data_IF_741193453885
#
_entry.id   IF_741193453885
#
_cell.length_a   1.000
_cell.length_b   1.000
_cell.length_c   1.000
_cell.angle_alpha   90.00
_cell.angle_beta   90.00
_cell.angle_gamma   90.00
#
_symmetry.space_group_name_H-M   'P 1'
#
loop_
_entity.id
_entity.type
_entity.pdbx_description
1 polymer ?
#
# COMPACT_ATOMS: atom_id res chain seq x y z
N UNK A 1 32.14 11.45 -4.54
CA UNK A 1 31.04 12.12 -3.33
C UNK A 1 31.04 11.44 -2.61
N UNK A 2 31.33 11.69 -1.38
CA UNK A 2 31.10 10.82 0.27
C UNK A 2 30.00 11.75 0.26
N UNK A 3 28.70 10.85 -0.12
CA UNK A 3 27.28 11.36 0.50
C UNK A 3 27.33 10.44 2.47
N UNK A 4 27.02 11.13 3.09
CA UNK A 4 26.71 10.47 4.31
C UNK A 4 25.35 10.81 4.61
N UNK A 5 24.34 9.37 4.78
CA UNK A 5 23.13 9.66 5.13
C UNK A 5 22.44 9.25 6.75
N UNK A 6 21.75 9.59 7.20
CA UNK A 6 21.32 8.91 8.64
C UNK A 6 19.47 8.79 8.74
N UNK A 7 18.45 8.18 8.97
CA UNK A 7 17.67 7.72 9.88
C UNK A 7 17.17 8.28 10.61
N UNK A 8 16.42 9.54 11.00
CA UNK A 8 16.31 10.06 12.38
C UNK A 8 14.77 9.32 12.52
N UNK A 9 14.49 8.68 13.93
CA UNK A 9 13.60 8.40 14.44
C UNK A 9 14.08 8.04 15.71
N UNK A 10 13.74 9.15 16.63
CA UNK A 10 14.03 9.04 17.91
C UNK A 10 13.14 8.12 18.92
N UNK A 11 12.46 8.26 18.49
CA UNK A 11 11.45 6.99 19.46
C UNK A 11 10.14 6.26 18.43
N UNK A 12 11.19 5.01 18.26
CA UNK A 12 10.42 4.03 16.92
C UNK A 12 9.82 2.67 17.81
N UNK A 13 9.17 2.15 16.38
CA UNK A 13 8.21 1.12 17.22
C UNK A 13 8.24 0.07 15.75
N UNK A 14 8.66 0.68 14.70
CA UNK A 14 8.70 -0.16 13.38
C UNK A 14 10.08 -1.65 13.71
N UNK A 15 9.22 -2.59 13.20
CA UNK A 15 10.15 -3.77 13.43
C UNK A 15 11.15 -3.22 12.57
N UNK A 16 11.19 -2.91 11.01
CA UNK A 16 12.27 -3.23 10.02
C UNK A 16 13.23 -1.87 10.25
N UNK A 17 13.15 -0.91 11.02
CA UNK A 17 13.90 -0.13 11.92
C UNK A 17 15.20 -0.75 13.08
N UNK A 18 14.99 -1.87 13.43
CA UNK A 18 15.76 -2.95 13.92
C UNK A 18 17.04 -3.26 12.96
N UNK A 19 16.50 -3.37 12.29
CA UNK A 19 17.78 -4.70 11.29
C UNK A 19 18.35 -3.14 10.35
N UNK A 20 18.31 -1.88 10.64
CA UNK A 20 19.27 -1.30 10.11
C UNK A 20 20.59 -1.20 10.75
N UNK A 21 21.86 -0.91 10.32
CA UNK A 21 22.79 -0.44 10.81
C UNK A 21 22.73 0.82 11.47
N UNK A 22 23.44 -0.06 12.81
CA UNK A 22 23.57 1.36 13.81
C UNK A 22 23.76 2.64 13.66
N UNK A 23 25.43 2.42 12.82
CA UNK A 23 25.47 3.62 12.30
C UNK A 23 24.96 4.84 11.45
N UNK A 24 23.89 4.22 11.04
CA UNK A 24 22.89 4.64 10.18
C UNK A 24 21.67 5.32 10.51
N UNK A 25 21.15 4.55 11.75
CA UNK A 25 19.92 4.97 12.82
C UNK A 25 20.37 5.82 14.15
N UNK A 26 19.69 7.29 14.26
CA UNK A 26 19.48 7.83 15.52
C UNK A 26 18.22 7.54 15.55
N UNK A 27 18.20 7.05 16.89
CA UNK A 27 17.08 6.38 17.69
C UNK A 27 16.84 5.16 18.47
N UNK A 28 16.06 5.11 19.27
CA UNK A 28 15.65 3.89 19.88
C UNK A 28 14.30 3.37 19.68
N UNK A 29 14.41 1.72 19.79
CA UNK A 29 13.07 1.22 20.14
C UNK A 29 12.66 1.45 20.97
N UNK A 30 10.70 1.55 21.02
CA UNK A 30 10.21 1.59 22.11
C UNK A 30 8.86 0.82 22.11
N UNK A 31 8.49 0.13 23.64
CA UNK A 31 7.35 -0.39 23.37
C UNK A 31 6.12 0.38 22.89
N UNK A 32 5.13 -0.40 21.96
CA UNK A 32 3.66 -0.12 21.55
C UNK A 32 3.03 -0.08 22.73
N UNK A 33 3.05 1.25 23.76
CA UNK A 33 1.82 1.52 24.67
C UNK A 33 0.76 1.99 23.91
N UNK A 34 -0.87 1.46 24.23
CA UNK A 34 -1.82 1.87 23.84
C UNK A 34 -2.30 3.75 24.40
N UNK A 35 -2.77 4.41 23.12
CA UNK A 35 -3.03 5.58 23.64
C UNK A 35 -2.02 6.82 23.69
N UNK A 36 -0.56 6.47 23.01
CA UNK A 36 0.25 7.17 23.58
C UNK A 36 0.94 7.62 22.23
N UNK A 37 0.35 7.77 21.24
CA UNK A 37 0.68 8.21 19.65
C UNK A 37 0.87 9.31 19.61
N UNK A 38 0.28 10.31 19.82
CA UNK A 38 -0.33 11.73 20.11
C UNK A 38 1.34 12.18 20.98
N UNK A 39 1.43 11.72 22.06
CA UNK A 39 2.63 11.93 22.97
C UNK A 39 3.98 11.35 22.71
N UNK A 40 3.80 10.65 21.89
CA UNK A 40 5.32 9.79 21.35
C UNK A 40 5.33 10.75 20.29
N UNK A 41 4.56 10.84 19.52
CA UNK A 41 4.91 12.30 18.19
C UNK A 41 5.11 13.62 18.60
N UNK A 42 4.56 14.20 19.55
CA UNK A 42 5.05 15.52 19.76
C UNK A 42 6.90 15.22 20.78
N UNK A 43 7.05 14.25 21.61
CA UNK A 43 8.28 14.18 21.86
C UNK A 43 9.62 13.52 20.88
N UNK A 44 9.29 12.98 19.58
CA UNK A 44 9.68 12.99 18.69
C UNK A 44 10.12 14.12 17.81
N UNK A 45 8.88 15.10 17.49
CA UNK A 45 9.00 16.11 17.08
C UNK A 45 10.36 17.18 17.52
N UNK A 46 10.10 17.16 18.60
CA UNK A 46 11.26 18.28 19.81
C UNK A 46 12.20 17.49 19.33
N UNK A 47 12.74 15.88 20.17
CA UNK A 47 13.83 16.06 19.73
C UNK A 47 14.55 15.97 18.74
N UNK A 48 13.88 15.27 17.45
CA UNK A 48 13.72 15.92 16.07
C UNK A 48 14.31 17.28 15.65
N UNK A 49 13.84 18.41 16.30
CA UNK A 49 14.45 19.56 16.06
C UNK A 49 15.59 19.76 16.61
N UNK A 50 16.10 19.48 17.97
CA UNK A 50 17.03 19.68 18.34
C UNK A 50 18.49 18.86 17.61
N UNK A 51 18.41 17.15 17.66
CA UNK A 51 19.09 16.79 16.46
C UNK A 51 19.54 17.48 15.41
N UNK A 52 18.46 17.77 14.68
CA UNK A 52 18.48 18.37 13.01
C UNK A 52 19.20 19.76 13.39
N UNK A 53 19.47 20.51 14.16
CA UNK A 53 20.02 21.76 14.64
C UNK A 53 21.53 21.37 14.94
N UNK A 54 21.27 20.42 15.75
CA UNK A 54 22.70 19.95 16.63
C UNK A 54 23.74 19.41 14.99
N UNK A 55 23.53 18.78 14.09
CA UNK A 55 23.41 18.14 13.14
C UNK A 55 24.02 18.68 11.65
N UNK A 56 23.08 19.93 11.72
CA UNK A 56 22.52 20.83 11.04
C UNK A 56 22.80 20.29 9.10
N UNK A 57 22.04 19.42 8.78
CA UNK A 57 22.32 18.64 7.65
C UNK A 57 21.87 19.12 6.70
N UNK A 58 22.55 19.06 4.66
CA UNK A 58 22.51 19.90 4.05
C UNK A 58 21.04 19.90 3.39
N UNK A 59 20.79 18.51 3.87
CA UNK A 59 18.90 18.07 3.43
C UNK A 59 18.45 17.01 4.15
N UNK A 60 17.21 17.13 4.45
CA UNK A 60 15.98 16.80 5.14
C UNK A 60 15.42 16.22 4.33
N UNK A 61 15.03 15.30 4.46
CA UNK A 61 13.99 14.23 3.53
C UNK A 61 12.79 13.96 4.76
N UNK A 62 11.87 14.58 4.66
CA UNK A 62 10.53 13.89 5.45
C UNK A 62 9.70 13.15 4.18
N UNK A 63 10.10 12.13 5.05
CA UNK A 63 8.95 11.12 4.45
C UNK A 63 7.68 10.69 4.53
N UNK A 64 7.17 11.98 5.60
CA UNK A 64 6.14 11.61 5.70
C UNK A 64 5.46 13.34 6.40
N UNK A 65 4.24 13.76 6.19
CA UNK A 65 3.75 15.06 6.13
C UNK A 65 4.02 15.20 8.06
N UNK A 66 4.34 16.68 8.28
CA UNK A 66 4.74 17.81 9.43
C UNK A 66 3.65 18.77 9.09
N UNK A 67 3.68 19.47 10.43
CA UNK A 67 2.81 20.89 10.50
C UNK A 67 3.07 21.82 10.27
N UNK A 68 5.02 21.66 10.35
CA UNK A 68 6.08 22.39 11.21
C UNK A 68 7.39 21.75 10.65
N UNK A 69 8.13 23.02 10.04
CA UNK A 69 9.45 22.75 9.41
C UNK A 69 10.04 22.63 10.72
N UNK A 70 10.82 20.89 10.64
CA UNK A 70 11.68 20.67 11.33
C UNK A 70 13.36 21.00 11.17
N UNK A 71 13.33 21.20 9.90
CA UNK A 71 14.75 21.24 9.31
C UNK A 71 15.38 22.66 9.83
N UNK A 72 16.86 22.61 10.16
CA UNK A 72 17.43 24.19 10.10
C UNK A 72 17.20 24.98 9.09
N UNK A 73 16.87 26.13 8.98
CA UNK A 73 16.79 26.87 7.84
C UNK A 73 17.46 27.08 6.82
N UNK A 74 18.76 26.73 7.19
CA UNK A 74 20.07 26.14 5.72
C UNK A 74 19.52 25.08 5.25
N UNK A 75 19.08 24.28 5.79
CA UNK A 75 18.36 22.47 5.03
C UNK A 75 17.88 22.78 3.86
N UNK A 76 18.07 22.37 2.44
CA UNK A 76 17.00 21.93 2.16
C UNK A 76 15.71 20.76 2.47
N UNK A 77 14.34 21.35 1.94
CA UNK A 77 13.91 19.94 2.63
C UNK A 77 13.09 19.04 1.08
N UNK A 78 13.26 17.80 1.35
CA UNK A 78 12.87 16.99 0.70
C UNK A 78 11.36 16.05 1.06
N UNK A 79 10.33 16.25 0.50
CA UNK A 79 8.84 15.94 0.86
C UNK A 79 8.30 14.37 -0.30
N UNK A 80 8.57 13.23 0.49
CA UNK A 80 7.52 12.47 -0.63
C UNK A 80 6.19 12.60 -0.31
N UNK A 81 5.43 12.55 -1.77
CA UNK A 81 3.81 12.24 -1.58
C UNK A 81 3.60 10.65 -2.14
N UNK A 82 3.56 10.16 -1.12
CA UNK A 82 2.82 8.91 -1.53
C UNK A 82 1.51 8.33 -2.20
N UNK A 83 0.28 9.35 -2.30
CA UNK A 83 -0.73 9.71 -3.05
C UNK A 83 -1.36 10.80 -2.49
N UNK A 84 -2.63 10.63 -3.17
CA UNK A 84 -3.54 11.74 -3.54
C UNK A 84 -5.16 11.30 -2.96
N UNK A 85 -4.74 10.01 -1.93
CA UNK A 85 -6.19 9.36 -1.54
C UNK A 85 -6.93 10.57 -0.57
N UNK A 86 -6.26 10.98 0.51
CA UNK A 86 -7.41 11.83 1.04
C UNK A 86 -7.94 12.98 0.47
N UNK A 87 -7.39 13.71 -0.69
CA UNK A 87 -7.98 14.73 -1.96
C UNK A 87 -9.07 14.28 -2.09
N UNK A 88 -8.92 12.94 -3.05
CA UNK A 88 -10.05 12.42 -4.23
C UNK A 88 -10.50 11.73 -3.09
N UNK A 89 -10.88 11.11 -2.08
CA UNK A 89 -11.51 10.09 -1.72
C UNK A 89 -11.83 10.58 0.54
N UNK A 90 -11.84 11.75 0.07
CA UNK A 90 -12.25 12.57 1.04
C UNK A 90 -13.11 11.97 2.42
N UNK A 91 -14.24 11.43 2.09
CA UNK A 91 -15.57 10.87 1.90
C UNK A 91 -15.27 9.27 2.90
N UNK A 92 -14.08 8.47 2.96
CA UNK A 92 -13.09 7.59 3.17
C UNK A 92 -12.50 8.03 4.72
N UNK A 93 -12.71 9.14 5.34
CA UNK A 93 -11.71 9.51 6.42
C UNK A 93 -12.83 10.41 6.98
N UNK A 94 -12.32 10.37 8.23
CA UNK A 94 -12.72 10.91 9.53
C UNK A 94 -13.17 12.68 8.83
N UNK A 95 -14.47 13.12 9.19
CA UNK A 95 -14.18 14.77 8.84
C UNK A 95 -12.91 15.63 9.36
N UNK A 96 -12.34 14.90 10.35
CA UNK A 96 -11.35 16.67 10.97
C UNK A 96 -9.97 15.69 10.49
N UNK A 97 -10.03 14.15 9.78
CA UNK A 97 -8.69 14.14 9.39
C UNK A 97 -7.69 15.12 9.09
N UNK A 98 -6.47 15.39 9.71
CA UNK A 98 -5.45 16.32 8.86
C UNK A 98 -4.80 16.26 7.90
N UNK A 99 -4.54 15.05 7.62
CA UNK A 99 -4.06 14.75 6.75
C UNK A 99 -3.86 14.99 5.23
N UNK A 100 -4.39 15.67 4.56
CA UNK A 100 -4.76 17.24 3.96
C UNK A 100 -3.71 18.00 3.76
N UNK A 101 -4.44 18.44 4.77
CA UNK A 101 -3.81 20.30 5.51
C UNK A 101 -2.51 20.08 5.55
N UNK A 102 -1.90 18.67 6.07
CA UNK A 102 -0.48 18.81 6.81
C UNK A 102 0.12 18.53 5.04
N UNK A 103 -0.10 17.28 4.37
CA UNK A 103 0.56 17.65 3.00
C UNK A 103 0.51 18.74 2.45
N UNK A 104 -0.60 19.54 2.44
CA UNK A 104 -0.68 20.77 1.82
C UNK A 104 0.72 21.68 2.21
N UNK A 105 0.56 21.88 3.38
CA UNK A 105 1.62 22.50 4.45
C UNK A 105 3.18 21.81 3.88
N UNK A 106 3.36 20.60 4.04
CA UNK A 106 4.62 20.15 3.83
C UNK A 106 5.20 20.44 2.22
N UNK A 107 4.08 20.16 1.36
CA UNK A 107 4.55 20.55 -0.31
C UNK A 107 4.61 22.06 -0.52
N UNK A 108 4.15 22.42 0.29
CA UNK A 108 3.79 24.34 -0.15
C UNK A 108 5.56 25.02 0.59
N UNK A 109 6.20 24.25 1.74
CA UNK A 109 7.21 24.23 2.13
C UNK A 109 8.83 23.76 1.55
N UNK A 110 8.50 22.67 0.85
CA UNK A 110 9.64 21.77 0.16
C UNK A 110 9.94 22.44 -0.99
N UNK A 111 11.50 22.15 -1.12
CA UNK A 111 12.13 22.54 -1.67
C UNK A 111 12.40 21.33 -2.85
N UNK A 112 11.88 20.45 -2.57
CA UNK A 112 12.24 19.14 -3.55
C UNK A 112 11.17 18.18 -3.48
N UNK A 113 10.31 17.87 -3.79
CA UNK A 113 8.90 16.98 -3.95
C UNK A 113 9.45 15.77 -4.77
N UNK A 114 9.12 14.07 -4.24
CA UNK A 114 9.46 13.26 -5.10
C UNK A 114 7.74 13.05 -4.47
N UNK A 115 7.72 12.21 -5.93
CA UNK A 115 5.73 11.32 -6.06
C UNK A 115 6.39 10.15 -6.34
N UNK A 116 5.66 8.88 -5.75
CA UNK A 116 6.20 7.85 -5.49
C UNK A 116 5.25 7.21 -7.42
N UNK A 117 4.31 7.85 -8.09
CA UNK A 117 4.46 7.35 -9.32
C UNK A 117 3.84 8.67 -10.42
N UNK A 118 3.92 8.53 -11.91
CA UNK A 118 3.45 9.71 -12.66
C UNK A 118 1.98 10.38 -12.35
N UNK A 119 0.96 9.07 -12.28
CA UNK A 119 -0.35 9.12 -11.27
C UNK A 119 -0.46 10.13 -10.17
N UNK A 120 0.52 9.95 -9.69
CA UNK A 120 0.56 10.41 -7.67
C UNK A 120 0.99 12.46 -8.09
N UNK A 121 2.02 12.64 -9.17
CA UNK A 121 2.64 13.82 -9.77
C UNK A 121 1.80 14.22 -10.34
N UNK A 122 0.84 13.96 -11.22
CA UNK A 122 0.24 14.36 -12.29
C UNK A 122 -1.32 15.22 -11.15
N UNK A 123 -2.15 14.33 -9.97
CA UNK A 123 -2.85 14.81 -9.10
C UNK A 123 -2.45 15.19 -8.35
N UNK A 124 -1.28 15.77 -7.74
CA UNK A 124 -0.76 16.44 -6.85
C UNK A 124 -0.44 18.47 -7.64
N UNK A 125 0.15 17.89 -9.28
CA UNK A 125 0.31 19.28 -9.85
C UNK A 125 -1.38 19.91 -9.87
N UNK A 126 -2.25 18.77 -9.85
CA UNK A 126 -3.62 19.12 -10.21
C UNK A 126 -4.53 20.14 -8.82
N UNK A 127 -4.43 19.47 -8.00
CA UNK A 127 -4.69 19.89 -6.56
C UNK A 127 -4.01 21.00 -6.30
N UNK A 128 -2.82 20.85 -6.32
CA UNK A 128 -2.05 21.98 -5.51
C UNK A 128 -0.93 22.92 -6.11
N UNK A 129 -1.14 24.49 -5.97
CA UNK A 129 -0.38 25.33 -7.05
C UNK A 129 0.83 25.32 -6.45
N UNK A 130 1.84 24.48 -7.31
CA UNK A 130 3.31 23.69 -7.48
C UNK A 130 3.99 23.91 -8.39
N UNK A 131 5.22 24.81 -8.34
CA UNK A 131 6.09 24.53 -9.50
C UNK A 131 6.66 23.39 -9.33
N UNK A 132 6.10 22.59 -10.96
CA UNK A 132 6.51 21.45 -11.76
C UNK A 132 7.93 21.13 -11.49
N UNK A 133 8.66 21.94 -11.69
CA UNK A 133 9.73 21.86 -11.44
C UNK A 133 10.83 21.65 -10.13
N UNK A 134 9.81 21.46 -9.16
CA UNK A 134 10.53 20.84 -7.75
C UNK A 134 9.81 19.54 -7.75
N UNK A 135 8.94 18.62 -8.59
CA UNK A 135 8.62 17.32 -8.42
C UNK A 135 8.70 16.89 -10.17
N UNK A 136 9.77 15.79 -8.59
CA UNK A 136 10.12 14.37 -9.25
C UNK A 136 9.65 13.15 -9.28
N UNK A 137 10.07 12.02 -10.14
CA UNK A 137 9.13 10.81 -9.73
C UNK A 137 10.47 10.08 -9.40
N UNK A 138 10.07 9.34 -8.34
CA UNK A 138 10.50 7.77 -8.34
C UNK A 138 10.02 6.96 -7.76
N UNK A 139 9.85 5.97 -8.54
CA UNK A 139 9.13 4.75 -8.21
C UNK A 139 9.60 3.94 -6.67
N UNK A 140 8.89 3.40 -6.20
CA UNK A 140 9.17 2.43 -4.70
C UNK A 140 9.89 0.81 -5.74
N UNK A 141 10.38 0.08 -4.64
CA UNK A 141 10.70 -0.97 -5.21
C UNK A 141 9.98 -1.70 -4.28
N UNK A 142 10.10 -3.02 -4.52
CA UNK A 142 9.79 -4.29 -3.66
C UNK A 142 10.82 -4.75 -3.42
N UNK A 143 10.59 -5.23 -1.61
CA UNK A 143 11.03 -5.70 -0.94
C UNK A 143 10.92 -7.37 -0.54
N UNK A 144 9.53 -7.41 -0.72
CA UNK A 144 9.27 -9.21 -0.58
C UNK A 144 9.71 -9.70 -1.44
N UNK A 145 11.05 -10.77 -1.39
CA UNK A 145 11.19 -11.67 -2.09
C UNK A 145 11.12 -13.47 -2.05
N UNK A 146 10.65 -14.21 -2.81
CA UNK A 146 10.46 -15.53 -2.40
C UNK A 146 11.49 -16.17 -2.09
N UNK A 147 11.65 -16.92 -1.09
CA UNK A 147 12.88 -17.68 -0.04
C UNK A 147 12.31 -18.94 -0.20
N UNK A 148 12.34 -19.73 -1.33
CA UNK A 148 11.93 -20.91 -1.14
C UNK A 148 11.62 -22.18 -0.01
N UNK A 149 12.78 -21.46 0.29
CA UNK A 149 13.44 -22.71 2.17
C UNK A 149 12.80 -22.01 2.93
N UNK A 150 11.98 -21.16 2.82
CA UNK A 150 11.43 -20.66 4.01
C UNK A 150 9.82 -20.36 3.92
N UNK A 151 9.24 -20.85 3.05
CA UNK A 151 7.43 -20.80 2.57
C UNK A 151 7.27 -21.51 3.80
N UNK A 152 6.75 -21.65 4.59
CA UNK A 152 5.90 -22.35 5.62
C UNK A 152 4.84 -23.40 5.07
N UNK A 153 5.22 -23.96 5.16
CA UNK A 153 3.65 -25.20 5.25
C UNK A 153 2.25 -24.13 5.80
N UNK A 154 2.38 -23.33 5.43
CA UNK A 154 1.23 -22.68 5.56
C UNK A 154 0.25 -23.48 6.06
N UNK A 155 -1.51 -23.06 6.90
CA UNK A 155 -2.82 -23.92 6.58
C UNK A 155 -2.68 -24.17 5.32
N UNK A 156 -2.81 -25.94 4.51
CA UNK A 156 -3.15 -26.01 3.06
C UNK A 156 -4.37 -25.72 2.69
N UNK A 157 -4.54 -24.66 2.24
CA UNK A 157 -5.81 -24.13 1.72
C UNK A 157 -6.35 -25.35 0.53
N UNK A 158 -7.27 -26.37 0.92
CA UNK A 158 -7.54 -27.34 0.53
C UNK A 158 -7.80 -27.46 -1.07
N UNK A 159 -8.80 -25.79 -1.45
CA UNK A 159 -9.26 -25.38 -2.83
C UNK A 159 -8.19 -24.33 -3.27
N UNK A 160 -8.21 -24.74 -4.85
CA UNK A 160 -7.62 -23.46 -5.92
C UNK A 160 -8.14 -21.94 -4.84
N UNK A 161 -7.55 -20.69 -5.08
CA UNK A 161 -8.15 -19.48 -4.58
C UNK A 161 -7.48 -18.24 -5.47
N UNK A 162 -8.12 -17.66 -4.93
CA UNK A 162 -7.59 -15.91 -5.48
C UNK A 162 -7.59 -14.90 -4.56
N UNK A 163 -6.18 -14.66 -4.48
CA UNK A 163 -5.98 -13.57 -3.52
C UNK A 163 -5.98 -12.57 -3.61
N UNK A 164 -6.69 -11.97 -2.67
CA UNK A 164 -6.91 -10.27 -2.32
C UNK A 164 -5.94 -9.54 -1.16
N UNK A 165 -5.46 -8.37 -1.11
CA UNK A 165 -4.35 -8.16 0.08
C UNK A 165 -5.17 -6.76 -0.01
N UNK A 166 -4.94 -6.31 1.30
CA UNK A 166 -4.97 -5.55 2.44
C UNK A 166 -6.08 -4.89 3.16
N UNK A 167 -6.12 -3.64 3.24
CA UNK A 167 -7.38 -2.67 3.68
C UNK A 167 -8.89 -3.37 2.86
N UNK A 168 -9.68 -3.08 3.70
CA UNK A 168 -11.02 -2.92 2.72
C UNK A 168 -11.95 -1.92 2.69
N UNK A 169 -10.95 -1.03 2.90
CA UNK A 169 -11.69 0.05 2.67
C UNK A 169 -12.24 0.89 1.06
N UNK A 170 -13.20 1.67 1.09
CA UNK A 170 -14.15 1.85 -0.01
C UNK A 170 -13.12 2.01 -1.03
N UNK A 171 -12.22 3.18 -0.98
CA UNK A 171 -11.43 3.05 -2.75
C UNK A 171 -10.72 1.62 -2.98
N UNK A 172 -10.10 1.00 -1.74
CA UNK A 172 -9.83 -0.50 -2.42
C UNK A 172 -11.02 -0.89 -2.78
N UNK A 173 -12.45 -0.62 -3.30
CA UNK A 173 -13.04 -1.60 -3.68
C UNK A 173 -13.50 -2.70 -3.60
N UNK A 174 -13.36 -3.45 -2.02
CA UNK A 174 -13.63 -4.82 -1.85
C UNK A 174 -15.27 -5.39 -2.41
N UNK A 175 -15.94 -4.39 -2.07
CA UNK A 175 -17.52 -4.51 -2.32
C UNK A 175 -17.68 -5.10 -3.98
N UNK A 176 -17.16 -4.19 -4.65
CA UNK A 176 -16.95 -4.29 -6.48
C UNK A 176 -16.71 -6.25 -6.09
N UNK A 177 -15.51 -6.36 -5.79
CA UNK A 177 -14.63 -7.62 -6.13
C UNK A 177 -15.67 -8.91 -5.15
N UNK A 178 -16.33 -8.58 -4.02
CA UNK A 178 -17.63 -9.37 -4.04
C UNK A 178 -18.54 -9.44 -4.63
N UNK A 179 -19.43 -8.63 -5.29
CA UNK A 179 -20.24 -8.73 -6.14
C UNK A 179 -19.60 -9.03 -7.33
N UNK A 180 -18.71 -8.69 -8.22
CA UNK A 180 -17.91 -9.14 -9.08
C UNK A 180 -17.73 -11.74 -9.01
N UNK A 181 -17.22 -11.59 -7.88
CA UNK A 181 -16.95 -12.89 -7.44
C UNK A 181 -18.55 -14.05 -7.19
N UNK A 182 -19.60 -12.57 -6.67
CA UNK A 182 -20.72 -13.40 -6.58
C UNK A 182 -21.81 -13.63 -7.74
N UNK A 183 -21.24 -12.70 -8.94
CA UNK A 183 -22.00 -13.22 -10.38
C UNK A 183 -21.69 -14.44 -10.89
N UNK A 184 -20.22 -14.58 -10.97
CA UNK A 184 -19.38 -16.00 -11.39
C UNK A 184 -19.67 -16.88 -10.84
N UNK A 185 -20.97 -17.79 -11.42
CA UNK A 185 -20.61 -19.28 -10.67
C UNK A 185 -19.67 -20.32 -10.49
N UNK A 186 -18.92 -20.00 -11.83
CA UNK A 186 -17.48 -20.84 -11.89
C UNK A 186 -16.76 -20.83 -11.17
N UNK A 187 -16.36 -19.35 -10.86
CA UNK A 187 -15.32 -18.59 -9.64
C UNK A 187 -16.20 -19.44 -8.23
N UNK A 188 -17.08 -18.84 -7.92
CA UNK A 188 -17.89 -19.60 -6.72
C UNK A 188 -17.39 -21.22 -6.88
N UNK A 189 -17.18 -21.75 -7.61
CA UNK A 189 -17.59 -23.69 -7.89
C UNK A 189 -16.15 -24.16 -7.34
N UNK A 190 -15.00 -23.54 -8.45
CA UNK A 190 -13.95 -23.69 -8.67
C UNK A 190 -13.04 -23.26 -7.36
N UNK A 191 -13.13 -21.98 -7.14
CA UNK A 191 -11.88 -20.86 -5.83
C UNK A 191 -12.40 -20.39 -5.00
N UNK A 192 -11.47 -20.63 -3.85
CA UNK A 192 -11.86 -20.01 -2.92
C UNK A 192 -11.54 -18.14 -3.38
N UNK A 193 -12.43 -17.29 -2.22
CA UNK A 193 -11.55 -15.75 -1.85
C UNK A 193 -10.70 -15.72 -0.89
N UNK A 194 -9.35 -15.99 -0.95
CA UNK A 194 -8.55 -15.61 0.00
C UNK A 194 -8.49 -13.58 0.23
N UNK A 195 -8.72 -13.42 1.87
CA UNK A 195 -8.23 -12.27 1.89
C UNK A 195 -7.61 -11.96 2.87
N UNK A 196 -6.37 -11.23 2.72
CA UNK A 196 -4.89 -11.29 3.55
C UNK A 196 -4.96 -9.58 4.25
N UNK A 197 -4.59 -9.65 5.34
CA UNK A 197 -4.61 -8.67 6.36
C UNK A 197 -5.84 -7.71 6.46
N UNK A 198 -6.01 -6.76 7.15
CA UNK A 198 -6.99 -5.67 7.47
C UNK A 198 -7.58 -6.22 8.48
N UNK A 199 -8.51 -5.19 9.09
CA UNK A 199 -9.57 -5.91 10.37
C UNK A 199 -10.62 -7.26 10.19
N UNK A 200 -10.99 -7.92 10.68
CA UNK A 200 -11.71 -8.73 10.73
C UNK A 200 -12.85 -8.11 10.13
N UNK A 201 -13.97 -9.07 8.99
CA UNK A 201 -14.85 -8.56 8.60
C UNK A 201 -15.74 -7.60 9.19
N UNK A 202 -16.15 -6.65 8.46
CA UNK A 202 -17.09 -5.37 9.11
C UNK A 202 -18.32 -6.02 9.27
N UNK A 203 -19.22 -5.58 10.27
CA UNK A 203 -20.88 -6.16 10.38
C UNK A 203 -21.43 -5.59 8.93
N UNK A 204 -21.47 -4.52 7.83
CA UNK A 204 -21.61 -4.69 6.81
C UNK A 204 -21.01 -5.00 6.23
N UNK A 205 -19.66 -6.09 6.05
CA UNK A 205 -19.25 -7.37 5.21
C UNK A 205 -19.66 -8.47 5.60
N UNK A 206 -20.49 -8.75 6.55
CA UNK A 206 -20.84 -9.66 6.76
C UNK A 206 -22.42 -9.69 6.31
N UNK A 207 -22.67 -8.75 6.23
CA UNK A 207 -24.38 -8.88 5.91
C UNK A 207 -24.43 -8.90 4.01
N UNK A 208 -23.02 -8.52 3.50
CA UNK A 208 -22.93 -8.38 2.13
C UNK A 208 -22.74 -9.76 1.80
N UNK A 209 -22.30 -10.53 2.06
CA UNK A 209 -21.79 -11.95 2.45
C UNK A 209 -22.66 -12.54 2.74
N UNK A 210 -23.62 -12.57 3.48
CA UNK A 210 -24.62 -13.32 3.45
C UNK A 210 -26.14 -13.15 2.25
N UNK A 211 -26.09 -11.82 1.66
CA UNK A 211 -26.89 -11.28 0.78
C UNK A 211 -26.74 -12.39 -0.47
N UNK A 212 -25.07 -12.42 -0.62
CA UNK A 212 -24.52 -13.59 -1.85
C UNK A 212 -24.60 -14.45 -1.47
N UNK A 213 -25.23 -15.02 -0.19
CA UNK A 213 -25.17 -16.27 -0.10
C UNK A 213 -23.71 -17.06 -0.08
N UNK A 214 -22.60 -16.61 0.36
CA UNK A 214 -21.29 -16.18 0.49
C UNK A 214 -20.86 -16.95 1.49
N UNK A 215 -20.65 -18.53 1.79
CA UNK A 215 -20.20 -19.36 2.93
C UNK A 215 -18.64 -18.67 3.68
N UNK A 216 -18.12 -18.58 4.87
CA UNK A 216 -16.88 -18.81 5.27
C UNK A 216 -15.48 -19.29 4.97
N UNK A 217 -15.94 -20.50 4.40
CA UNK A 217 -15.20 -21.17 3.56
C UNK A 217 -15.05 -20.63 2.13
N UNK A 218 -15.98 -19.94 1.17
CA UNK A 218 -15.75 -19.90 0.32
C UNK A 218 -14.80 -18.32 0.51
N UNK A 219 -15.26 -17.29 1.25
CA UNK A 219 -14.62 -16.34 1.55
C UNK A 219 -14.13 -16.01 2.73
N UNK A 220 -12.52 -15.96 2.79
CA UNK A 220 -11.57 -16.48 4.27
C UNK A 220 -10.95 -15.27 4.38
N UNK A 221 -11.02 -14.49 5.57
CA UNK A 221 -9.72 -13.71 6.03
C UNK A 221 -8.73 -14.50 6.79
N UNK A 222 -7.33 -14.62 6.13
CA UNK A 222 -5.91 -14.66 6.76
C UNK A 222 -5.27 -13.39 7.18
N UNK A 223 -4.88 -13.86 8.32
CA UNK A 223 -3.56 -12.74 8.68
C UNK A 223 -2.50 -13.09 9.44
N UNK A 224 -1.16 -13.05 9.32
CA UNK A 224 -0.08 -13.05 9.48
C UNK A 224 1.34 -12.69 9.27
N UNK A 225 2.54 -12.77 8.84
CA UNK A 225 3.55 -12.34 8.80
C UNK A 225 3.90 -12.55 7.31
N UNK A 226 5.05 -11.75 7.18
CA UNK A 226 5.75 -11.54 5.87
C UNK A 226 5.76 -13.16 5.07
N UNK A 227 5.70 -13.90 6.09
CA UNK A 227 5.93 -15.59 5.18
C UNK A 227 5.17 -16.03 5.57
N UNK A 228 3.62 -15.76 6.16
CA UNK A 228 2.36 -16.48 5.45
C UNK A 228 1.75 -15.60 4.19
N UNK A 229 2.30 -14.51 3.81
CA UNK A 229 2.12 -13.74 2.85
C UNK A 229 2.90 -14.26 1.44
N UNK A 230 4.16 -14.61 1.86
CA UNK A 230 5.06 -15.33 1.06
C UNK A 230 4.37 -16.57 0.16
N UNK A 231 3.60 -17.29 1.48
CA UNK A 231 2.79 -18.61 1.28
C UNK A 231 2.23 -18.57 0.20
N UNK A 232 1.06 -17.41 0.59
CA UNK A 232 -0.24 -16.96 -0.07
C UNK A 232 -0.16 -16.26 -1.68
N UNK A 233 1.16 -15.58 -2.00
CA UNK A 233 1.43 -14.94 -3.45
C UNK A 233 2.23 -16.57 -3.67
N UNK A 234 2.31 -17.25 -3.46
CA UNK A 234 3.43 -18.54 -4.39
C UNK A 234 2.66 -19.46 -4.43
N UNK A 235 1.37 -19.49 -3.93
CA UNK A 235 0.39 -20.67 -3.97
C UNK A 235 -0.86 -20.35 -4.35
N UNK A 236 -1.30 -19.12 -4.75
CA UNK A 236 -2.54 -18.00 -5.32
C UNK A 236 -2.32 -19.04 -6.65
N UNK A 237 -3.90 -18.80 -7.16
CA UNK A 237 -4.31 -18.70 -8.56
C UNK A 237 -4.10 -18.08 -9.53
N UNK A 238 -4.72 -16.83 -8.77
CA UNK A 238 -4.27 -15.41 -9.15
C UNK A 238 -4.40 -14.02 -8.23
N UNK A 239 -4.12 -13.08 -8.33
CA UNK A 239 -4.30 -11.86 -7.38
C UNK A 239 -4.86 -11.01 -7.79
N UNK A 240 -5.50 -10.43 -7.28
CA UNK A 240 -7.11 -9.85 -7.53
C UNK A 240 -6.61 -8.34 -6.88
N UNK A 241 -6.55 -7.04 -7.71
CA UNK A 241 -6.23 -5.63 -7.07
C UNK A 241 -7.04 -4.71 -7.79
N UNK A 242 -8.65 -4.69 -6.83
CA UNK A 242 -9.69 -3.95 -7.37
C UNK A 242 -9.69 -2.35 -7.43
N UNK A 243 -8.92 -2.02 -6.67
CA UNK A 243 -8.45 -0.54 -6.31
C UNK A 243 -9.13 0.48 -7.05
N UNK A 244 -10.24 1.48 -7.03
CA UNK A 244 -10.12 2.37 -7.40
C UNK A 244 -9.15 3.50 -7.62
N UNK A 245 -8.14 4.05 -6.57
CA UNK A 245 -6.94 4.47 -6.69
C UNK A 245 -6.36 3.51 -6.06
N UNK A 246 -4.84 4.24 -6.46
CA UNK A 246 -3.45 4.33 -5.49
C UNK A 246 -2.69 5.33 -6.05
N UNK A 247 -1.59 5.47 -4.92
CA UNK A 247 -0.68 6.05 -5.41
C UNK A 247 0.72 5.50 -5.99
N UNK A 248 0.78 4.03 -5.68
CA UNK A 248 1.66 3.10 -6.56
C UNK A 248 1.13 2.05 -6.85
N UNK A 249 1.10 1.18 -6.11
CA UNK A 249 0.79 -0.32 -5.89
C UNK A 249 2.36 -1.56 -5.67
N UNK A 250 2.24 -1.63 -4.08
CA UNK A 250 3.27 -2.33 -3.91
C UNK A 250 3.01 -3.91 -4.34
N UNK A 251 1.67 -4.29 -3.54
CA UNK A 251 0.73 -5.38 -3.78
C UNK A 251 1.19 -6.05 -5.31
N UNK A 252 0.72 -5.07 -6.48
CA UNK A 252 1.03 -6.15 -7.63
C UNK A 252 2.57 -6.35 -7.62
N UNK A 253 3.53 -5.65 -7.14
CA UNK A 253 4.82 -5.79 -7.40
C UNK A 253 5.12 -7.05 -7.02
N UNK A 254 4.78 -7.17 -5.56
CA UNK A 254 4.84 -8.02 -4.73
C UNK A 254 4.50 -9.54 -5.38
N UNK A 255 3.31 -9.67 -6.06
CA UNK A 255 2.64 -10.91 -6.79
C UNK A 255 3.28 -10.70 -8.03
N UNK A 256 3.91 -10.34 -8.69
CA UNK A 256 5.21 -10.21 -9.70
C UNK A 256 6.23 -10.96 -9.35
N UNK A 257 7.09 -10.74 -8.43
CA UNK A 257 8.34 -11.26 -7.60
C UNK A 257 8.13 -13.03 -7.34
N UNK A 258 6.42 -13.19 -6.97
CA UNK A 258 6.02 -14.21 -6.87
C UNK A 258 5.83 -15.15 -8.10
N UNK A 259 5.76 -14.58 -9.71
CA UNK A 259 5.20 -15.30 -10.35
C UNK A 259 3.58 -15.67 -10.32
N UNK A 260 3.02 -14.45 -9.36
CA UNK A 260 1.72 -15.18 -9.11
C UNK A 260 0.69 -13.78 -10.51
N UNK A 261 0.03 -14.84 -11.01
CA UNK A 261 -0.99 -14.43 -12.36
C UNK A 261 -1.94 -13.07 -11.63
N UNK A 262 -1.72 -11.77 -12.65
CA UNK A 262 -2.03 -10.27 -11.65
C UNK A 262 -3.24 -10.19 -12.52
N UNK A 263 -4.71 -9.65 -11.77
CA UNK A 263 -5.98 -9.27 -12.20
C UNK A 263 -5.99 -8.04 -11.61
N UNK A 264 -6.57 -6.96 -12.46
CA UNK A 264 -6.04 -5.81 -11.73
C UNK A 264 -6.89 -4.47 -12.15
N UNK A 265 -7.11 -3.29 -11.36
CA UNK A 265 -7.79 -1.97 -11.81
C UNK A 265 -6.98 -1.45 -12.65
N UNK A 266 -7.63 -0.88 -13.94
CA UNK A 266 -6.87 -0.17 -15.02
C UNK A 266 -6.79 1.75 -14.63
N UNK A 267 -7.18 1.73 -13.89
CA UNK A 267 -7.04 2.89 -12.81
C UNK A 267 -6.03 3.27 -11.96
N UNK A 268 -5.80 4.57 -11.99
CA UNK A 268 -4.64 5.32 -11.22
C UNK A 268 -3.23 4.88 -11.34
N UNK A 269 -2.42 4.77 -10.64
CA UNK A 269 -0.77 4.33 -10.82
C UNK A 269 -0.84 2.91 -11.23
N UNK A 270 -1.48 2.04 -11.00
CA UNK A 270 -2.03 0.46 -11.20
C UNK A 270 -0.93 0.34 -12.82
N UNK A 271 -1.87 0.77 -13.95
CA UNK A 271 -1.10 0.18 -15.34
C UNK A 271 0.46 0.96 -15.53
N UNK A 272 0.66 2.14 -14.81
CA UNK A 272 2.48 2.60 -14.73
C UNK A 272 3.04 1.46 -14.34
N UNK A 273 2.37 0.79 -12.80
CA UNK A 273 3.51 -0.25 -12.61
C UNK A 273 3.36 -1.69 -12.77
N UNK A 274 2.51 -2.18 -12.82
CA UNK A 274 2.30 -3.62 -14.06
C UNK A 274 3.10 -3.64 -15.32
N UNK A 275 2.67 -2.31 -15.94
CA UNK A 275 2.65 -2.74 -17.48
C UNK A 275 2.11 -3.56 -18.26
N UNK A 276 2.63 -4.34 -18.86
CA UNK A 276 1.85 -5.63 -19.61
C UNK A 276 1.93 -6.62 -18.59
N UNK A 277 2.01 -6.73 -17.62
CA UNK A 277 2.11 -8.04 -16.83
C UNK A 277 0.88 -8.53 -15.89
N UNK A 278 0.01 -7.89 -16.12
CA UNK A 278 -1.47 -8.75 -15.59
C UNK A 278 -2.87 -8.23 -16.61
N UNK A 279 -3.83 -8.70 -16.35
CA UNK A 279 -5.31 -8.09 -16.69
C UNK A 279 -5.67 -7.38 -16.33
N UNK A 280 -6.15 -6.51 -16.86
CA UNK A 280 -7.21 -5.45 -16.48
C UNK A 280 -8.22 -5.26 -16.64
N UNK A 281 -9.42 -4.74 -15.91
CA UNK A 281 -10.68 -4.65 -15.66
C UNK A 281 -10.98 -3.13 -15.27
N UNK A 282 -12.59 -2.86 -16.19
CA UNK A 282 -12.98 -1.29 -15.35
C UNK A 282 -13.53 -1.78 -13.75
N UNK A 283 -13.07 -1.22 -12.82
CA UNK A 283 -13.27 -1.41 -11.04
C UNK A 283 -14.39 -1.24 -11.12
N UNK A 284 -15.03 -0.25 -11.91
CA UNK A 284 -16.51 0.22 -11.89
C UNK A 284 -17.77 -1.01 -11.69
N UNK A 285 -17.28 -1.54 -12.77
CA UNK A 285 -18.05 -2.92 -13.45
C UNK A 285 -17.73 -3.99 -12.69
N UNK A 286 -18.78 -5.09 -11.52
CA UNK A 286 -18.69 -6.07 -11.23
C UNK A 286 -18.18 -7.19 -12.27
N UNK A 287 -18.93 -6.79 -13.61
CA UNK A 287 -18.88 -7.88 -14.82
C UNK A 287 -17.46 -8.29 -15.67
N UNK A 288 -16.87 -6.88 -15.87
CA UNK A 288 -15.62 -6.63 -16.07
C UNK A 288 -14.68 -7.07 -15.02
N UNK A 289 -14.90 -7.13 -13.66
CA UNK A 289 -14.05 -7.75 -12.61
C UNK A 289 -13.97 -9.69 -12.71
N UNK A 290 -14.69 -9.62 -13.60
CA UNK A 290 -15.47 -11.40 -12.96
C UNK A 290 -15.15 -11.90 -14.26
N UNK A 291 -14.92 -11.19 -15.30
CA UNK A 291 -15.03 -11.91 -16.83
C UNK A 291 -13.22 -11.88 -16.99
N UNK A 292 -12.57 -10.66 -16.26
CA UNK A 292 -10.68 -10.77 -16.50
C UNK A 292 -10.07 -11.88 -15.22
N UNK A 293 -11.05 -12.09 -14.39
CA UNK A 293 -10.42 -13.09 -13.41
C UNK A 293 -10.99 -14.25 -13.91
N UNK A 294 -11.65 -14.38 -14.74
CA UNK A 294 -12.55 -15.98 -15.55
C UNK A 294 -11.53 -16.35 -16.57
N UNK A 295 -10.75 -15.22 -17.04
CA UNK A 295 -9.93 -15.23 -18.67
C UNK A 295 -8.64 -15.70 -17.74
N UNK A 296 -8.22 -15.69 -16.99
CA UNK A 296 -6.88 -15.36 -16.31
C UNK A 296 -7.17 -17.27 -15.54
N UNK A 297 -7.92 -17.24 -14.56
CA UNK A 297 -8.10 -18.70 -14.24
C UNK A 297 -8.28 -19.83 -14.82
N UNK A 298 -9.16 -19.45 -15.85
CA UNK A 298 -9.19 -20.65 -16.63
C UNK A 298 -8.17 -20.64 -17.99
N UNK A 299 -8.02 -19.91 -18.19
CA UNK A 299 -6.80 -20.09 -19.57
C UNK A 299 -5.24 -19.86 -18.96
N UNK A 300 -4.90 -21.46 -19.07
CA UNK A 300 -3.56 -21.94 -19.10
C UNK A 300 -2.27 -20.73 -19.72
N UNK A 301 -2.62 -20.69 -20.86
CA UNK A 301 -1.91 -20.15 -21.76
C UNK A 301 -2.04 -18.24 -21.35
N UNK A 302 -2.90 -17.90 -20.72
CA UNK A 302 -2.35 -16.17 -20.52
C UNK A 302 -1.99 -16.27 -18.84
N UNK A 303 -2.45 -17.39 -17.93
CA UNK A 303 -1.83 -17.08 -16.69
C UNK A 303 -0.43 -17.43 -16.67
N UNK A 304 0.37 -18.19 -18.02
CA UNK A 304 1.46 -17.92 -17.97
C UNK A 304 2.71 -17.11 -19.06
N UNK A 305 1.57 -16.39 -19.63
CA UNK A 305 2.30 -14.90 -20.00
C UNK A 305 2.21 -13.92 -19.39
N UNK A 306 1.37 -13.52 -18.40
CA UNK A 306 1.39 -12.24 -17.55
C UNK A 306 2.52 -12.46 -16.44
#
# INVERSE_FOLDING_TARGET
DDFSAKILAPAYINQYLRNVEPDLLIGMPVPPIYRTVRLRTAINREISKLILNRLCPDLVHETYYSSERLAPKRSKILVTVHDMIHEKFSNSFLPNDPTSRLKAKAVARADCIICVSENTRRDLLEQFDIDHHKVFVTHLGCSLKPDLKKLSKSEKLIRPYILYIGHRSLYKNFSGLLKAYALSKNLRRDFDLVCFGGFPFSKSELKQLAVYQMTPNQVRRISGDDKVLCSLYANATAFVYPSLYEGFGIPPLEAMSFNCPIVCSDRSSIPEIVGNAAEFFDPYEPESIANALEEVVYSLGKAQTL
#
